data_IF_015366005025
#
_entry.id   IF_015366005025
#
_cell.length_a   1.000
_cell.length_b   1.000
_cell.length_c   1.000
_cell.angle_alpha   90.00
_cell.angle_beta   90.00
_cell.angle_gamma   90.00
#
_symmetry.space_group_name_H-M   'P 1'
#
loop_
_entity.id
_entity.type
_entity.pdbx_description
1 polymer ?
#
# COMPACT_ATOMS: atom_id res chain seq x y z
N UNK A 1 24.52 10.19 36.87
CA UNK A 1 23.38 10.75 37.51
C UNK A 1 22.14 11.05 36.39
N UNK A 2 21.33 9.85 36.14
CA UNK A 2 20.27 9.55 35.57
C UNK A 2 19.03 10.80 35.68
N UNK A 3 18.92 11.73 34.77
CA UNK A 3 18.08 12.54 34.89
C UNK A 3 16.65 11.95 33.92
N UNK A 4 16.14 11.52 34.65
CA UNK A 4 14.84 11.27 33.99
C UNK A 4 13.91 12.64 34.10
N UNK A 5 13.61 12.57 32.40
CA UNK A 5 13.37 13.83 31.43
C UNK A 5 11.58 13.61 31.88
N UNK A 6 11.28 14.37 32.70
CA UNK A 6 9.72 14.09 33.07
C UNK A 6 8.34 14.02 31.78
N UNK A 7 7.32 13.41 31.78
CA UNK A 7 6.09 12.93 31.13
C UNK A 7 5.62 14.36 30.95
N UNK A 8 5.55 15.14 29.48
CA UNK A 8 4.67 16.12 29.74
C UNK A 8 3.36 15.33 28.62
N UNK A 9 2.75 15.81 29.26
CA UNK A 9 0.92 15.13 28.55
C UNK A 9 0.76 16.24 27.74
N UNK A 10 0.49 16.21 26.10
CA UNK A 10 -0.24 17.07 25.24
C UNK A 10 -1.26 15.68 24.46
N UNK A 11 -2.63 15.92 24.27
CA UNK A 11 -3.29 15.27 23.47
C UNK A 11 -3.68 16.40 22.78
N UNK A 12 -3.03 15.89 21.28
CA UNK A 12 -3.27 16.38 19.91
C UNK A 12 -4.43 15.39 19.18
N UNK A 13 -5.24 15.07 18.84
CA UNK A 13 -5.98 14.35 17.79
C UNK A 13 -4.80 14.79 16.24
N UNK A 14 -3.92 13.13 16.74
CA UNK A 14 -2.90 12.98 15.46
C UNK A 14 -3.57 12.67 14.38
N UNK A 15 -3.35 14.08 13.32
CA UNK A 15 -4.11 13.35 11.35
C UNK A 15 -2.92 12.30 11.35
N UNK A 16 -3.68 11.42 11.37
CA UNK A 16 -3.05 10.25 10.98
C UNK A 16 -1.77 10.29 9.91
N UNK A 17 -0.32 10.05 10.22
CA UNK A 17 0.67 10.58 9.38
C UNK A 17 0.82 10.20 7.61
N UNK A 18 0.78 10.73 7.17
CA UNK A 18 0.52 11.20 5.91
C UNK A 18 1.74 9.83 5.72
N UNK A 19 1.01 8.70 4.55
CA UNK A 19 2.41 7.56 4.89
C UNK A 19 3.73 7.74 4.18
N UNK A 20 3.83 9.02 2.91
CA UNK A 20 4.79 9.07 2.47
C UNK A 20 5.54 10.25 2.74
N UNK A 21 5.75 10.49 4.08
CA UNK A 21 6.61 11.46 4.80
C UNK A 21 8.14 11.05 4.68
N UNK A 22 8.90 12.40 3.86
CA UNK A 22 9.84 12.09 4.12
C UNK A 22 11.02 12.25 5.38
N UNK A 23 11.69 11.62 5.54
CA UNK A 23 12.65 12.15 6.63
C UNK A 23 12.68 13.32 6.86
N UNK A 24 13.53 13.93 6.13
CA UNK A 24 13.48 15.17 5.79
C UNK A 24 12.46 16.39 6.27
N UNK A 25 11.19 16.21 6.29
CA UNK A 25 9.82 16.57 6.34
C UNK A 25 9.78 16.38 8.28
N UNK A 26 9.89 15.39 8.27
CA UNK A 26 10.29 15.11 9.88
C UNK A 26 11.13 15.11 10.77
N UNK A 27 12.48 15.55 10.30
CA UNK A 27 13.41 16.26 10.82
C UNK A 27 12.78 17.64 11.21
N UNK A 28 11.91 18.53 9.66
CA UNK A 28 11.48 19.86 10.15
C UNK A 28 10.49 19.81 11.02
N UNK A 29 9.25 19.32 10.89
CA UNK A 29 8.36 18.63 12.06
C UNK A 29 8.92 18.73 13.60
N UNK A 30 10.05 18.64 13.36
CA UNK A 30 11.09 18.29 15.22
C UNK A 30 11.49 19.68 15.72
N UNK A 31 11.37 20.43 16.26
CA UNK A 31 11.48 21.57 16.72
C UNK A 31 12.84 21.78 17.74
N UNK A 32 13.79 20.43 17.10
CA UNK A 32 14.87 20.12 17.75
C UNK A 32 16.25 19.60 16.49
N UNK A 33 17.44 20.00 16.86
CA UNK A 33 18.41 20.05 15.89
C UNK A 33 19.07 18.34 15.33
N UNK A 34 17.83 17.75 14.96
CA UNK A 34 18.45 16.41 14.77
C UNK A 34 18.87 16.37 13.38
N UNK A 35 19.85 15.16 13.00
CA UNK A 35 20.50 15.27 11.63
C UNK A 35 19.12 13.95 11.30
N UNK A 36 19.18 13.99 9.78
CA UNK A 36 18.17 13.45 9.38
C UNK A 36 18.86 11.88 8.94
N UNK A 37 20.18 11.38 9.25
CA UNK A 37 20.78 10.10 10.02
C UNK A 37 20.28 9.30 10.83
N UNK A 38 19.92 10.22 11.94
CA UNK A 38 19.29 10.26 13.20
C UNK A 38 18.13 9.51 13.39
N UNK A 39 17.07 10.35 12.12
CA UNK A 39 15.95 10.23 11.84
C UNK A 39 15.71 9.00 11.36
N UNK A 40 16.32 8.78 9.99
CA UNK A 40 16.19 7.59 9.43
C UNK A 40 16.47 6.00 10.60
N UNK A 41 17.51 6.07 11.12
CA UNK A 41 18.01 5.02 11.84
C UNK A 41 17.06 4.73 13.10
N UNK A 42 16.06 5.74 13.78
CA UNK A 42 15.01 5.67 14.41
C UNK A 42 13.63 5.18 13.61
N UNK A 43 13.49 5.38 12.76
CA UNK A 43 12.46 4.75 11.95
C UNK A 43 12.67 3.36 11.70
N UNK A 44 13.95 2.94 11.44
CA UNK A 44 14.27 1.33 11.12
C UNK A 44 14.08 0.84 12.35
N UNK A 45 14.84 1.23 13.26
CA UNK A 45 14.57 0.55 15.03
C UNK A 45 12.75 -0.09 15.03
N UNK A 46 12.55 0.98 15.00
CA UNK A 46 10.65 1.62 14.69
C UNK A 46 10.12 0.74 13.66
N UNK A 47 11.08 -0.60 12.71
CA UNK A 47 10.29 -1.24 11.85
C UNK A 47 10.26 -0.55 10.86
N UNK A 48 9.75 0.84 10.49
CA UNK A 48 9.13 1.84 9.45
C UNK A 48 10.19 1.91 8.46
N UNK A 49 10.18 0.91 7.13
CA UNK A 49 10.67 1.19 6.27
C UNK A 49 10.40 1.51 5.05
N UNK A 50 11.27 2.88 4.54
CA UNK A 50 10.23 3.09 2.80
C UNK A 50 10.29 2.04 2.14
N UNK A 51 9.11 2.48 1.46
CA UNK A 51 8.14 1.50 0.69
C UNK A 51 7.49 2.66 -0.40
N UNK A 52 8.08 1.72 -1.89
CA UNK A 52 6.57 2.14 -3.24
C UNK A 52 5.72 1.94 -3.02
N UNK A 53 4.46 3.08 -3.32
CA UNK A 53 3.09 2.15 -3.82
C UNK A 53 2.97 1.61 -4.97
N UNK A 54 2.37 0.98 -4.83
CA UNK A 54 1.92 -0.15 -6.39
C UNK A 54 1.31 0.67 -6.99
N UNK A 55 1.80 0.67 -8.17
CA UNK A 55 -0.08 1.59 -9.50
C UNK A 55 -0.85 0.64 -9.22
N UNK A 56 -1.76 1.23 -9.18
CA UNK A 56 -2.52 0.07 -8.86
C UNK A 56 -3.90 0.87 -10.48
N UNK A 57 -4.71 0.70 -11.07
CA UNK A 57 -5.80 1.58 -11.69
C UNK A 57 -6.65 2.12 -10.78
N UNK A 58 -7.28 3.71 -11.12
CA UNK A 58 -7.83 4.39 -10.05
C UNK A 58 -9.62 3.55 -10.47
N UNK A 59 -10.03 2.86 -9.19
CA UNK A 59 -11.44 2.79 -9.53
C UNK A 59 -12.74 3.83 -8.81
N UNK A 60 -13.88 3.98 -9.86
CA UNK A 60 -14.54 4.53 -9.47
C UNK A 60 -15.90 3.75 -8.34
N UNK A 61 -16.50 4.57 -7.42
CA UNK A 61 -16.93 4.04 -6.37
C UNK A 61 -17.85 2.75 -6.81
N UNK A 62 -18.84 3.01 -7.88
CA UNK A 62 -19.50 1.79 -8.98
C UNK A 62 -18.49 0.61 -8.67
N UNK A 63 -17.50 0.71 -9.34
CA UNK A 63 -16.68 -0.68 -9.80
C UNK A 63 -16.69 -1.26 -8.92
N UNK A 64 -16.40 -0.20 -7.48
CA UNK A 64 -15.83 -1.34 -5.82
C UNK A 64 -17.47 -2.02 -5.59
N UNK A 65 -18.20 -1.15 -5.81
CA UNK A 65 -19.36 -1.58 -5.65
C UNK A 65 -19.61 -3.14 -5.95
N UNK A 66 -19.64 -3.21 -7.50
CA UNK A 66 -20.05 -4.62 -8.48
C UNK A 66 -18.39 -5.18 -8.30
N UNK A 67 -17.45 -4.92 -7.83
CA UNK A 67 -16.18 -6.16 -7.20
C UNK A 67 -16.54 -6.84 -6.28
N UNK A 68 -16.93 -5.91 -4.76
CA UNK A 68 -17.41 -6.11 -3.65
C UNK A 68 -18.81 -7.43 -3.56
N UNK A 69 -19.30 -7.08 -4.40
CA UNK A 69 -20.68 -7.31 -4.12
C UNK A 69 -20.65 -9.39 -5.24
N UNK A 70 -19.93 -9.53 -6.42
CA UNK A 70 -19.07 -10.49 -6.87
C UNK A 70 -18.53 -10.88 -6.07
N UNK A 71 -17.40 -10.56 -5.23
CA UNK A 71 -16.83 -11.33 -4.24
C UNK A 71 -17.46 -11.92 -3.07
N UNK A 72 -18.19 -11.13 -3.05
CA UNK A 72 -19.20 -11.82 -1.67
C UNK A 72 -20.43 -13.13 -2.12
N UNK A 73 -20.79 -12.88 -3.51
CA UNK A 73 -21.94 -13.95 -3.75
C UNK A 73 -21.02 -15.13 -4.63
N UNK A 74 -19.56 -14.98 -4.23
CA UNK A 74 -18.79 -16.17 -5.52
C UNK A 74 -17.44 -16.79 -4.37
N UNK A 75 -17.63 -16.06 -2.83
CA UNK A 75 -16.72 -16.84 -1.72
C UNK A 75 -16.83 -18.59 -1.55
N UNK A 76 -17.73 -18.69 -1.97
CA UNK A 76 -18.35 -20.08 -1.12
C UNK A 76 -18.34 -20.66 -2.60
N UNK A 77 -17.57 -20.73 -3.65
CA UNK A 77 -17.64 -21.26 -5.10
C UNK A 77 -16.57 -22.50 -4.55
N UNK A 78 -17.42 -24.07 -5.53
CA UNK A 78 -16.21 -24.66 -5.13
C UNK A 78 -15.06 -24.73 -6.31
N UNK A 79 -14.19 -25.26 -6.68
CA UNK A 79 -12.93 -24.76 -7.24
C UNK A 79 -12.96 -25.38 -8.98
N UNK A 80 -13.79 -26.64 -8.35
CA UNK A 80 -14.58 -26.77 -9.69
C UNK A 80 -15.22 -26.10 -10.71
N UNK A 81 -16.29 -25.63 -10.19
CA UNK A 81 -16.91 -24.15 -10.60
C UNK A 81 -15.84 -23.10 -11.37
N UNK A 82 -15.28 -22.71 -10.50
CA UNK A 82 -14.04 -22.22 -11.27
C UNK A 82 -13.02 -22.65 -12.74
N UNK A 83 -13.07 -23.87 -12.14
CA UNK A 83 -12.15 -24.91 -13.41
C UNK A 83 -13.27 -24.78 -15.07
N UNK A 84 -14.24 -24.41 -14.61
CA UNK A 84 -15.64 -24.97 -15.58
C UNK A 84 -15.56 -23.35 -16.35
N UNK A 85 -15.06 -22.48 -16.13
CA UNK A 85 -15.69 -21.13 -16.31
C UNK A 85 -14.50 -20.83 -17.70
N UNK A 86 -14.84 -20.72 -18.96
CA UNK A 86 -14.16 -19.97 -19.59
C UNK A 86 -13.85 -18.53 -19.82
N UNK A 87 -12.39 -17.68 -19.88
CA UNK A 87 -12.39 -16.54 -19.39
C UNK A 87 -11.73 -16.19 -20.38
N UNK A 88 -12.07 -14.58 -21.42
CA UNK A 88 -11.60 -14.36 -22.56
C UNK A 88 -11.10 -12.94 -22.30
N UNK A 89 -10.02 -12.42 -22.51
CA UNK A 89 -9.82 -11.31 -22.33
C UNK A 89 -8.24 -10.79 -23.96
N UNK A 90 -8.74 -9.90 -24.42
CA UNK A 90 -8.02 -9.00 -25.26
C UNK A 90 -6.39 -8.59 -24.43
N UNK A 91 -5.41 -8.96 -24.96
CA UNK A 91 -4.02 -8.37 -24.61
C UNK A 91 -3.29 -7.96 -25.95
N UNK A 92 -2.44 -7.03 -25.57
CA UNK A 92 -1.66 -6.10 -27.01
C UNK A 92 -0.21 -7.41 -26.52
N UNK A 93 0.27 -7.20 -27.82
CA UNK A 93 1.39 -8.28 -27.68
C UNK A 93 2.20 -7.27 -28.85
N UNK A 94 3.01 -6.72 -27.48
CA UNK A 94 4.42 -6.06 -28.54
C UNK A 94 5.53 -6.44 -28.84
N UNK A 95 6.36 -6.56 -29.98
CA UNK A 95 7.36 -7.72 -30.06
C UNK A 95 8.84 -7.38 -29.10
N UNK A 96 8.64 -5.92 -28.46
CA UNK A 96 10.30 -5.90 -27.90
C UNK A 96 9.82 -5.34 -26.67
N UNK A 97 9.47 -6.10 -25.51
CA UNK A 97 10.08 -5.85 -24.04
C UNK A 97 9.75 -7.31 -23.57
N UNK A 98 11.00 -8.37 -23.62
CA UNK A 98 11.44 -9.51 -22.47
C UNK A 98 12.15 -9.42 -21.45
N UNK A 99 11.31 -8.11 -20.68
CA UNK A 99 11.46 -8.00 -19.39
C UNK A 99 10.44 -8.46 -18.95
N UNK A 100 10.47 -9.39 -17.84
CA UNK A 100 9.15 -10.33 -17.31
C UNK A 100 8.67 -9.15 -16.29
N UNK A 101 7.54 -8.96 -16.49
CA UNK A 101 6.36 -8.87 -15.74
C UNK A 101 5.05 -9.23 -15.63
N UNK A 102 4.50 -9.93 -17.13
CA UNK A 102 3.07 -10.78 -17.13
C UNK A 102 2.79 -11.30 -15.61
N UNK A 103 2.73 -10.40 -14.85
CA UNK A 103 1.90 -11.05 -13.77
C UNK A 103 0.43 -11.21 -14.93
N UNK A 104 0.14 -12.63 -15.41
CA UNK A 104 -1.22 -12.85 -15.54
C UNK A 104 -2.15 -12.53 -14.61
N UNK A 105 -2.76 -11.41 -14.56
CA UNK A 105 -3.79 -11.17 -13.55
C UNK A 105 -4.66 -12.18 -13.89
N UNK A 106 -5.14 -12.72 -12.84
CA UNK A 106 -5.72 -14.17 -13.10
C UNK A 106 -6.97 -13.70 -13.05
N UNK A 107 -7.47 -12.15 -12.46
CA UNK A 107 -8.46 -11.58 -12.19
C UNK A 107 -8.86 -9.94 -12.75
N UNK A 108 -8.30 -10.09 -13.62
CA UNK A 108 -8.52 -8.34 -14.57
C UNK A 108 -9.83 -8.16 -15.06
N UNK A 109 -10.28 -9.09 -15.59
CA UNK A 109 -12.20 -8.78 -15.97
C UNK A 109 -12.85 -9.54 -15.27
N UNK A 110 -12.95 -9.92 -14.39
CA UNK A 110 -13.95 -10.08 -12.83
C UNK A 110 -14.63 -8.93 -12.35
N UNK A 111 -15.06 -7.81 -13.72
CA UNK A 111 -15.96 -6.78 -13.27
C UNK A 111 -15.14 -5.29 -13.16
#
# INVERSE_FOLDING_TARGET
>A
VTSRCSRGSESKQDPAPHPMISSRMIKDSLESPVSTVTVRRRLCEANLFSRIPRKVPLLKKRHVQKRLQFAKEHINWPKEKWRNILWTDESKITPLNFSLFVILQPYAKII
#
